data_IF_004521729680
#
_entry.id   IF_004521729680
#
_cell.length_a   1.000
_cell.length_b   1.000
_cell.length_c   1.000
_cell.angle_alpha   90.00
_cell.angle_beta   90.00
_cell.angle_gamma   90.00
#
_symmetry.space_group_name_H-M   'P 1'
#
loop_
_entity.id
_entity.type
_entity.pdbx_description
1 polymer ?
#
# COMPACT_ATOMS: atom_id res chain seq x y z
N UNK A 1 -2.23 -13.91 17.85
CA UNK A 1 -2.37 -13.16 18.43
C UNK A 1 -3.38 -11.57 17.51
N UNK A 2 -2.58 -11.13 16.16
CA UNK A 2 -3.43 -10.01 15.80
C UNK A 2 -4.61 -9.66 15.31
N UNK A 3 -5.11 -11.18 14.82
CA UNK A 3 -6.60 -10.89 14.50
C UNK A 3 -7.59 -10.70 15.50
N UNK A 4 -7.02 -11.54 16.68
CA UNK A 4 -8.06 -11.65 17.70
C UNK A 4 -8.28 -10.03 18.28
N UNK A 5 -7.29 -9.32 18.18
CA UNK A 5 -7.09 -8.15 18.55
C UNK A 5 -8.41 -6.89 17.84
N UNK A 6 -8.33 -7.52 16.89
CA UNK A 6 -9.00 -7.04 16.01
C UNK A 6 -10.59 -6.78 15.94
N UNK A 7 -11.24 -8.30 16.42
CA UNK A 7 -12.06 -8.91 16.23
C UNK A 7 -13.40 -7.65 16.27
N UNK A 8 -13.12 -7.08 17.58
CA UNK A 8 -14.20 -6.25 17.98
C UNK A 8 -14.21 -4.97 16.45
N UNK A 9 -13.38 -4.57 16.03
CA UNK A 9 -13.44 -3.80 14.98
C UNK A 9 -14.01 -3.80 13.41
N UNK A 10 -14.40 -5.62 13.09
CA UNK A 10 -14.14 -5.92 12.25
C UNK A 10 -15.66 -6.30 12.49
N UNK A 11 -16.17 -5.93 10.48
CA UNK A 11 -17.49 -6.67 10.36
C UNK A 11 -17.29 -7.80 9.90
N UNK A 12 -16.69 -8.70 9.54
CA UNK A 12 -16.45 -9.89 8.82
C UNK A 12 -15.90 -11.04 9.73
N UNK A 13 -16.34 -11.80 9.69
CA UNK A 13 -15.55 -13.30 10.16
C UNK A 13 -14.09 -13.32 10.22
N UNK A 14 -13.42 -13.22 11.29
CA UNK A 14 -11.64 -13.02 10.91
C UNK A 14 -10.94 -14.42 10.32
N UNK A 15 -11.69 -15.50 10.68
CA UNK A 15 -11.90 -16.61 9.32
C UNK A 15 -11.47 -15.94 7.86
N UNK A 16 -12.35 -15.38 7.51
CA UNK A 16 -12.47 -14.89 5.99
C UNK A 16 -11.63 -13.60 5.50
N UNK A 17 -10.69 -13.54 6.43
CA UNK A 17 -9.71 -12.38 6.52
C UNK A 17 -8.56 -12.24 6.41
N UNK A 18 -7.86 -11.82 5.53
CA UNK A 18 -6.46 -11.68 5.31
C UNK A 18 -5.46 -10.48 6.13
N UNK A 19 -4.37 -10.67 6.55
CA UNK A 19 -4.14 -9.95 7.43
C UNK A 19 -2.59 -9.73 7.28
N UNK A 20 -2.06 -8.40 6.70
CA UNK A 20 -0.66 -7.67 6.29
C UNK A 20 -0.31 -6.72 7.09
N UNK A 21 0.99 -7.39 7.76
CA UNK A 21 1.73 -6.16 9.08
C UNK A 21 2.72 -5.85 8.48
N UNK A 22 3.21 -4.48 9.02
CA UNK A 22 4.57 -3.31 9.02
C UNK A 22 5.00 -3.35 10.07
N UNK A 23 5.47 -3.28 10.62
CA UNK A 23 6.56 -2.09 11.70
C UNK A 23 6.79 -1.38 11.03
N UNK A 24 5.90 -0.14 11.28
CA UNK A 24 6.49 1.03 10.72
C UNK A 24 7.47 2.16 12.05
N UNK A 25 7.30 1.86 13.41
CA UNK A 25 8.11 2.35 14.32
C UNK A 25 8.15 1.27 15.26
N UNK A 26 8.78 1.70 16.45
CA UNK A 26 8.71 0.82 17.25
C UNK A 26 7.36 0.33 18.25
N UNK A 27 6.53 1.25 18.14
CA UNK A 27 5.05 1.33 19.19
C UNK A 27 3.72 1.52 17.73
N UNK A 28 3.97 1.68 16.55
CA UNK A 28 3.60 1.58 15.80
C UNK A 28 3.38 0.30 14.54
N UNK A 29 2.33 0.00 14.33
CA UNK A 29 1.96 -1.14 13.18
C UNK A 29 1.14 -0.73 12.59
N UNK A 30 1.33 -0.71 11.06
CA UNK A 30 0.26 -0.56 10.06
C UNK A 30 -0.29 -2.12 9.89
N UNK A 31 -1.45 -2.29 9.72
CA UNK A 31 -2.15 -3.22 9.20
C UNK A 31 -2.62 -3.21 8.42
N UNK A 32 -2.87 -3.83 7.07
CA UNK A 32 -3.81 -4.05 6.24
C UNK A 32 -4.77 -5.35 6.50
N UNK A 33 -5.97 -5.20 5.99
CA UNK A 33 -6.96 -5.97 5.72
C UNK A 33 -8.07 -6.12 5.05
N UNK A 34 -7.93 -8.06 4.32
CA UNK A 34 -8.76 -7.62 2.89
C UNK A 34 -9.21 -9.34 2.82
N UNK A 35 -10.07 -9.40 2.42
CA UNK A 35 -11.12 -10.26 2.59
C UNK A 35 -10.37 -11.69 2.03
N UNK A 36 -10.14 -13.26 2.24
CA UNK A 36 -9.58 -13.89 1.45
C UNK A 36 -9.89 -14.12 0.06
N UNK A 37 -11.19 -14.23 0.02
CA UNK A 37 -11.43 -14.66 -1.37
C UNK A 37 -11.22 -13.03 -2.46
N UNK A 38 -10.98 -12.48 -2.30
CA UNK A 38 -10.83 -10.94 -2.82
C UNK A 38 -9.16 -10.92 -2.94
N UNK A 39 -8.53 -11.23 -2.34
CA UNK A 39 -6.75 -11.53 -2.98
C UNK A 39 -6.44 -12.69 -3.45
N UNK A 40 -7.21 -13.46 -3.30
CA UNK A 40 -6.82 -15.20 -4.09
C UNK A 40 -7.64 -14.37 -5.04
N UNK A 41 -8.42 -14.05 -5.61
CA UNK A 41 -8.89 -13.36 -7.18
C UNK A 41 -8.07 -12.98 -7.66
N UNK A 42 -6.89 -11.22 -7.03
CA UNK A 42 -6.23 -11.02 -7.80
C UNK A 42 -5.32 -11.77 -7.74
N UNK A 43 -4.82 -12.52 -7.56
CA UNK A 43 -3.54 -13.55 -7.21
C UNK A 43 -3.84 -14.32 -8.81
N UNK A 44 -5.01 -14.66 -9.02
CA UNK A 44 -5.41 -15.31 -10.34
C UNK A 44 -5.69 -14.75 -11.51
N UNK A 45 -6.04 -13.18 -11.61
CA UNK A 45 -5.85 -12.67 -12.55
C UNK A 45 -4.75 -11.14 -12.87
N UNK A 46 -3.61 -11.71 -11.68
CA UNK A 46 -2.30 -10.79 -12.53
C UNK A 46 -1.16 -11.89 -13.21
N UNK A 47 -1.05 -10.91 -14.15
CA UNK A 47 -0.12 -11.82 -15.19
C UNK A 47 1.27 -11.86 -14.34
N UNK A 48 1.76 -13.09 -14.78
CA UNK A 48 3.20 -13.91 -14.35
C UNK A 48 4.22 -12.96 -13.95
N UNK A 49 4.46 -12.06 -14.81
CA UNK A 49 5.97 -10.95 -14.83
C UNK A 49 5.29 -10.13 -13.33
N UNK A 50 4.17 -9.68 -13.06
CA UNK A 50 3.70 -8.92 -11.73
C UNK A 50 3.25 -10.09 -10.40
N UNK A 51 3.81 -11.01 -10.31
CA UNK A 51 3.65 -11.67 -9.50
C UNK A 51 4.81 -11.64 -8.31
N UNK A 52 5.66 -10.98 -8.36
CA UNK A 52 6.83 -10.77 -7.08
C UNK A 52 6.61 -9.09 -6.74
N UNK A 53 5.86 -8.43 -7.12
CA UNK A 53 5.49 -6.84 -6.60
C UNK A 53 5.05 -7.22 -5.56
N UNK A 54 5.33 -5.88 -4.54
CA UNK A 54 4.41 -5.76 -3.25
C UNK A 54 2.93 -5.30 -4.22
N UNK A 55 1.83 -5.75 -3.14
CA UNK A 55 0.76 -5.15 -3.28
C UNK A 55 0.37 -4.00 -1.99
N UNK A 56 0.37 -3.11 -1.79
CA UNK A 56 -0.08 -2.34 -0.92
C UNK A 56 -1.11 -1.38 -1.39
N UNK A 57 -1.51 -0.40 -0.26
CA UNK A 57 -2.52 0.46 -0.79
C UNK A 57 -2.26 1.54 -1.31
N UNK A 58 -2.62 2.14 -2.26
CA UNK A 58 -2.73 2.93 -3.48
C UNK A 58 -2.90 4.20 -2.72
N UNK A 59 -3.43 4.86 -1.61
CA UNK A 59 -3.23 6.13 -0.71
C UNK A 59 -1.88 5.71 -0.18
N UNK A 60 -1.34 5.11 0.63
CA UNK A 60 -0.24 5.03 0.84
C UNK A 60 0.88 5.37 -0.11
N UNK A 61 0.76 5.18 -1.63
CA UNK A 61 1.51 5.22 -2.34
C UNK A 61 1.49 6.61 -2.66
N UNK A 62 0.90 7.96 -2.04
CA UNK A 62 1.53 9.17 -2.40
C UNK A 62 1.81 9.54 -1.70
N UNK A 63 2.44 10.53 -2.20
CA UNK A 63 3.89 11.13 -1.49
C UNK A 63 3.31 11.82 0.01
N UNK A 64 4.05 12.36 1.42
CA UNK A 64 3.62 12.03 1.91
C UNK A 64 4.83 13.43 3.33
N UNK A 65 4.55 14.00 4.57
CA UNK A 65 5.44 13.86 5.24
C UNK A 65 4.58 14.52 6.43
N UNK A 66 4.98 14.62 7.86
CA UNK A 66 4.73 15.10 8.74
C UNK A 66 4.13 16.41 8.16
N UNK A 67 2.69 16.89 9.01
CA UNK A 67 1.92 17.99 9.04
C UNK A 67 1.63 18.11 7.29
N UNK A 68 1.52 17.09 6.60
CA UNK A 68 0.69 17.37 5.38
C UNK A 68 -0.58 16.50 4.96
N UNK A 69 -1.21 16.71 4.53
CA UNK A 69 -2.42 15.84 3.40
C UNK A 69 -1.97 15.78 2.04
N UNK A 70 -2.46 14.74 1.68
CA UNK A 70 -2.28 14.17 0.25
C UNK A 70 -3.88 14.15 -0.67
N UNK A 71 -4.20 14.95 -1.52
CA UNK A 71 -5.21 14.57 -1.90
C UNK A 71 -4.95 14.53 -3.89
N UNK A 72 -5.90 13.76 -4.36
CA UNK A 72 -5.68 13.51 -5.93
C UNK A 72 -7.12 13.31 -5.73
N UNK A 73 -7.48 13.89 -7.08
CA UNK A 73 -8.67 14.10 -7.58
C UNK A 73 -8.59 13.04 -8.90
N UNK A 74 -9.30 12.10 -8.89
CA UNK A 74 -9.38 11.10 -9.82
C UNK A 74 -11.25 11.82 -10.79
N UNK A 75 -11.47 11.00 -11.64
CA UNK A 75 -13.07 11.21 -12.11
C UNK A 75 -13.92 11.26 -11.40
N UNK A 76 -14.26 10.09 -10.52
CA UNK A 76 -15.55 10.00 -10.01
C UNK A 76 -14.92 9.77 -8.19
N UNK A 77 -13.90 9.48 -7.84
CA UNK A 77 -13.51 9.55 -6.09
C UNK A 77 -11.91 10.46 -5.93
N UNK A 78 -11.46 10.70 -4.91
CA UNK A 78 -10.34 11.47 -4.62
C UNK A 78 -9.42 9.89 -3.45
N UNK A 79 -8.07 10.49 -3.74
CA UNK A 79 -7.05 9.47 -3.04
C UNK A 79 -7.06 9.97 -1.72
N UNK A 80 -6.62 9.75 -0.66
CA UNK A 80 -6.07 10.69 0.43
C UNK A 80 -5.34 10.04 0.53
N UNK A 81 -3.98 10.76 1.65
CA UNK A 81 -3.46 10.31 2.35
C UNK A 81 -2.72 11.65 3.36
N UNK A 82 -3.41 11.10 4.32
CA UNK A 82 -3.36 12.21 5.98
C UNK A 82 -2.06 11.57 6.67
N UNK A 83 -1.47 10.59 7.10
CA UNK A 83 -0.87 10.06 8.03
C UNK A 83 -0.14 9.04 7.27
N UNK A 84 1.15 9.07 7.73
CA UNK A 84 2.40 8.17 7.54
C UNK A 84 2.23 6.64 7.19
N UNK A 85 0.76 5.99 7.88
CA UNK A 85 -0.06 4.98 7.76
C UNK A 85 -1.23 4.89 7.21
N UNK A 86 -1.66 6.31 6.86
CA UNK A 86 -3.39 6.52 7.10
C UNK A 86 -3.47 7.16 5.72
N UNK A 87 -4.59 6.50 4.85
CA UNK A 87 -5.05 6.77 3.70
C UNK A 87 -6.30 5.84 3.48
N UNK A 88 -6.67 6.74 2.46
CA UNK A 88 -7.92 5.63 1.61
C UNK A 88 -8.39 6.29 0.37
N UNK A 89 -9.54 5.96 -0.23
CA UNK A 89 -9.97 6.53 -1.19
C UNK A 89 -11.65 6.71 -1.26
N UNK A 90 -11.92 7.26 -1.99
CA UNK A 90 -13.11 8.10 -1.01
C UNK A 90 -13.88 8.44 -2.52
N UNK A 91 -15.34 8.68 -2.58
CA UNK A 91 -16.00 9.87 -3.63
C UNK A 91 -16.06 11.15 -3.51
N UNK A 92 -16.19 11.76 -4.14
CA UNK A 92 -16.17 13.34 -3.78
C UNK A 92 -17.30 13.50 -3.46
N UNK A 93 -18.38 13.20 -2.88
CA UNK A 93 -19.46 13.81 -2.24
C UNK A 93 -18.93 13.36 -0.35
N UNK A 94 -18.53 12.40 -0.69
CA UNK A 94 -18.05 12.40 1.45
C UNK A 94 -16.69 12.58 1.16
N UNK A 95 -15.78 12.99 0.39
CA UNK A 95 -14.54 14.01 0.68
C UNK A 95 -14.58 15.08 1.96
N UNK A 96 -16.01 15.92 1.78
CA UNK A 96 -15.70 17.06 2.88
C UNK A 96 -15.34 16.27 4.21
N UNK A 97 -16.47 15.10 4.35
CA UNK A 97 -17.23 14.68 5.74
C UNK A 97 -15.82 14.25 6.31
N UNK A 98 -14.73 13.07 5.23
CA UNK A 98 -13.94 12.57 5.69
C UNK A 98 -12.62 13.68 6.37
N UNK A 99 -12.86 14.55 5.54
CA UNK A 99 -11.55 16.02 5.85
C UNK A 99 -12.08 16.55 7.32
N UNK A 100 -13.23 16.95 7.65
CA UNK A 100 -14.04 17.36 8.93
C UNK A 100 -13.26 16.05 9.87
N UNK A 101 -13.40 15.13 9.48
CA UNK A 101 -13.39 14.08 10.47
C UNK A 101 -11.97 13.27 10.92
N UNK A 102 -10.93 13.61 10.17
CA UNK A 102 -9.73 13.49 10.39
C UNK A 102 -8.63 15.09 10.33
N UNK A 103 -9.10 15.89 10.83
CA UNK A 103 -8.86 17.68 11.92
C UNK A 103 -7.98 17.73 10.76
N UNK A 104 -7.87 18.17 9.92
CA UNK A 104 -6.41 19.03 9.00
C UNK A 104 -6.43 20.23 9.24
N UNK A 105 -7.23 20.92 10.61
CA UNK A 105 -6.53 22.42 10.41
C UNK A 105 -5.04 22.86 10.90
N UNK A 106 -4.23 21.51 11.04
CA UNK A 106 -2.56 22.29 11.21
C UNK A 106 -1.87 21.69 10.22
N UNK A 107 -2.37 20.84 9.02
CA UNK A 107 -1.95 20.33 7.88
C UNK A 107 -2.19 21.06 6.65
N UNK A 108 -0.60 21.19 6.05
CA UNK A 108 -0.82 21.88 4.42
C UNK A 108 -1.30 20.73 3.96
N UNK A 109 -2.21 21.17 3.02
CA UNK A 109 -3.59 20.16 2.08
C UNK A 109 -2.41 20.57 0.46
N UNK A 110 -1.90 19.23 0.15
CA UNK A 110 -1.38 19.40 -1.29
C UNK A 110 -2.65 18.63 -2.43
N UNK A 111 -3.06 19.53 -3.08
CA UNK A 111 -3.79 18.93 -4.04
C UNK A 111 -3.36 18.79 -5.44
N UNK A 112 -3.52 17.09 -5.98
CA UNK A 112 -3.13 16.95 -7.38
C UNK A 112 -4.73 16.89 -7.78
N UNK A 113 -4.83 17.65 -9.24
CA UNK A 113 -5.64 17.79 -9.85
C UNK A 113 -5.89 18.10 -10.97
N UNK A 114 -6.50 17.64 -12.33
CA UNK A 114 -6.67 17.82 -13.49
C UNK A 114 -7.64 19.42 -13.63
N UNK A 115 -8.67 18.78 -12.75
CA UNK A 115 -9.57 19.84 -12.77
C UNK A 115 -9.45 20.70 -11.13
N UNK A 116 -9.29 22.06 -11.45
CA UNK A 116 -9.15 22.31 -9.77
C UNK A 116 -10.31 23.30 -9.69
N UNK A 117 -11.44 23.79 -10.41
CA UNK A 117 -12.80 24.11 -10.31
C UNK A 117 -13.90 23.17 -9.50
N UNK A 118 -13.66 21.68 -10.02
CA UNK A 118 -14.10 20.68 -9.12
C UNK A 118 -13.51 20.47 -8.01
N UNK A 119 -12.14 20.76 -7.72
CA UNK A 119 -11.74 19.85 -6.50
C UNK A 119 -12.16 21.64 -5.74
N UNK A 120 -11.92 22.69 -6.25
CA UNK A 120 -12.14 24.06 -5.29
C UNK A 120 -13.72 23.79 -4.38
N UNK A 121 -14.41 23.18 -5.59
CA UNK A 121 -15.90 22.94 -5.22
C UNK A 121 -16.43 22.22 -4.57
N UNK A 122 -15.59 20.90 -4.13
CA UNK A 122 -15.53 20.25 -3.45
C UNK A 122 -14.80 19.98 -1.54
N UNK A 123 -13.51 20.79 -1.78
CA UNK A 123 -13.11 21.38 -0.30
C UNK A 123 -13.77 21.87 0.01
N UNK A 124 -13.86 21.85 1.35
CA UNK A 124 -14.47 22.64 2.39
C UNK A 124 -13.86 23.94 2.51
N UNK A 125 -14.20 25.65 2.73
CA UNK A 125 -14.08 26.75 2.42
C UNK A 125 -12.92 27.03 3.59
N UNK A 126 -13.03 26.77 4.57
CA UNK A 126 -11.86 27.04 5.47
C UNK A 126 -10.21 26.36 5.31
N UNK A 127 -10.44 25.13 4.45
CA UNK A 127 -9.31 24.63 4.26
C UNK A 127 -8.79 24.75 3.01
N UNK A 128 -9.64 25.93 2.25
CA UNK A 128 -8.69 26.65 0.94
C UNK A 128 -7.91 27.89 0.87
N UNK A 129 -7.39 28.02 1.96
CA UNK A 129 -6.84 29.37 1.99
C UNK A 129 -5.05 28.89 2.42
N UNK A 130 -4.84 27.23 3.06
CA UNK A 130 -3.57 26.99 2.58
C UNK A 130 -3.13 25.75 1.69
N UNK A 131 -3.84 25.38 0.59
CA UNK A 131 -3.80 24.33 -0.39
C UNK A 131 -2.53 24.71 -1.64
N UNK A 132 -1.78 23.93 -1.52
CA UNK A 132 -0.69 23.86 -2.50
C UNK A 132 -1.74 23.01 -3.83
N UNK A 133 -1.78 23.87 -4.78
CA UNK A 133 -2.11 22.95 -5.79
C UNK A 133 -1.17 22.55 -6.86
N UNK A 134 -1.74 21.29 -7.21
CA UNK A 134 -0.14 20.20 -7.87
C UNK A 134 -0.98 19.87 -9.38
N UNK A 135 -0.49 20.25 -10.37
CA UNK A 135 -1.56 19.93 -11.77
C UNK A 135 -1.03 18.44 -11.93
N UNK A 136 -1.90 17.67 -12.04
CA UNK A 136 -1.73 16.33 -12.54
C UNK A 136 -2.88 15.32 -11.88
N UNK A 137 -3.37 13.86 -11.55
CA UNK A 137 -3.43 12.86 -11.00
C UNK A 137 -2.77 11.89 -9.95
N UNK A 138 -2.85 10.85 -9.94
CA UNK A 138 -2.27 10.36 -9.28
C UNK A 138 -0.69 9.60 -9.71
N UNK A 139 -0.71 9.49 -11.19
CA UNK A 139 0.18 9.10 -12.02
C UNK A 139 1.66 10.26 -11.44
N UNK A 140 1.15 11.68 -11.96
CA UNK A 140 2.00 12.46 -11.44
C UNK A 140 2.54 12.81 -9.62
N UNK A 141 1.30 12.48 -9.26
CA UNK A 141 1.63 11.98 -7.21
C UNK A 141 2.62 11.21 -6.89
N UNK A 142 2.98 10.07 -7.77
CA UNK A 142 3.48 8.71 -7.67
C UNK A 142 4.47 8.93 -8.15
N UNK A 143 4.77 9.78 -9.17
CA UNK A 143 6.29 10.02 -9.85
C UNK A 143 7.72 10.90 -8.15
N UNK A 144 6.65 11.52 -7.39
CA UNK A 144 7.35 12.28 -6.29
C UNK A 144 7.23 11.44 -4.91
N UNK A 145 6.74 9.99 -4.86
CA UNK A 145 6.94 9.70 -3.67
C UNK A 145 8.28 9.00 -3.62
N UNK A 146 7.95 8.67 -2.45
CA UNK A 146 9.08 8.08 -1.99
C UNK A 146 9.45 6.21 -2.61
N UNK A 147 10.87 5.99 -2.92
CA UNK A 147 10.90 4.76 -3.60
C UNK A 147 10.58 3.41 -2.57
N UNK A 148 10.11 3.70 -1.22
CA UNK A 148 10.23 2.55 -0.37
C UNK A 148 8.59 2.35 -0.26
N UNK A 149 8.10 1.15 0.02
CA UNK A 149 7.05 0.66 0.33
C UNK A 149 6.05 1.01 1.54
N UNK A 150 5.14 2.39 0.90
CA UNK A 150 4.33 2.97 2.31
C UNK A 150 3.78 2.17 2.71
N UNK A 151 3.69 0.82 2.81
CA UNK A 151 2.42 0.07 3.56
C UNK A 151 2.59 -1.12 3.98
N UNK A 152 1.77 -1.98 4.54
CA UNK A 152 2.02 -3.45 4.30
C UNK A 152 1.87 -4.54 3.14
N UNK A 153 2.72 -4.82 2.49
CA UNK A 153 2.89 -5.89 1.52
C UNK A 153 1.61 -6.46 1.51
N UNK A 154 0.19 -6.67 1.04
CA UNK A 154 -0.76 -8.13 1.38
C UNK A 154 -0.21 -9.19 0.83
N UNK A 155 0.65 -9.45 0.21
CA UNK A 155 1.69 -10.75 0.04
C UNK A 155 2.48 -11.17 1.32
N UNK A 156 1.63 -11.57 1.98
CA UNK A 156 2.20 -11.59 3.10
C UNK A 156 1.62 -13.56 3.33
N UNK A 157 1.97 -14.27 4.33
CA UNK A 157 1.75 -15.47 4.63
C UNK A 157 1.06 -16.72 3.57
N UNK A 158 0.59 -16.73 3.62
CA UNK A 158 0.02 -17.84 2.24
C UNK A 158 -0.15 -17.23 1.11
N UNK A 159 -0.45 -15.72 1.01
CA UNK A 159 -0.05 -15.50 -0.37
C UNK A 159 1.33 -14.60 -0.50
N UNK A 160 2.01 -14.96 -0.24
CA UNK A 160 3.14 -14.82 0.06
C UNK A 160 4.18 -15.31 -1.35
N UNK A 161 5.16 -14.60 -2.50
CA UNK A 161 5.46 -14.74 -3.48
C UNK A 161 5.95 -16.30 -3.27
N UNK A 162 5.91 -17.23 -4.10
CA UNK A 162 6.46 -18.40 -4.50
C UNK A 162 8.16 -18.25 -4.52
N UNK A 163 9.05 -18.33 -3.50
CA UNK A 163 10.28 -18.69 -3.99
C UNK A 163 10.55 -19.46 -5.01
N UNK A 164 11.10 -19.12 -6.34
CA UNK A 164 11.82 -20.02 -7.32
C UNK A 164 12.82 -21.07 -7.02
N UNK A 165 12.71 -21.62 -6.06
CA UNK A 165 13.53 -22.55 -5.02
C UNK A 165 14.07 -23.66 -6.40
N UNK A 166 13.28 -24.00 -7.06
CA UNK A 166 13.52 -25.14 -8.44
C UNK A 166 14.55 -24.34 -9.43
N UNK A 167 14.60 -22.75 -9.47
CA UNK A 167 15.22 -22.20 -10.66
C UNK A 167 16.77 -22.07 -10.09
N UNK A 168 16.69 -21.97 -8.69
CA UNK A 168 18.11 -21.50 -7.76
C UNK A 168 18.88 -22.86 -7.73
N UNK A 169 17.95 -24.15 -7.61
CA UNK A 169 18.38 -25.50 -7.26
C UNK A 169 19.14 -25.93 -8.73
N UNK A 170 18.49 -25.55 -10.16
CA UNK A 170 19.04 -25.88 -11.32
C UNK A 170 20.14 -25.20 -11.42
N UNK A 171 20.37 -23.99 -11.15
CA UNK A 171 22.09 -23.23 -11.56
C UNK A 171 22.67 -23.81 -10.61
N UNK A 172 22.52 -23.68 -9.11
CA UNK A 172 23.60 -24.54 -8.15
C UNK A 172 23.56 -26.02 -8.32
N UNK A 173 22.92 -26.96 -8.78
CA UNK A 173 23.27 -28.11 -8.68
C UNK A 173 24.30 -28.82 -9.63
N UNK A 174 25.38 -28.09 -10.17
CA UNK A 174 26.58 -28.28 -11.37
C UNK A 174 27.44 -28.11 -10.05
N UNK A 175 27.30 -27.14 -9.43
CA UNK A 175 28.09 -26.62 -8.02
C UNK A 175 28.42 -27.67 -7.53
N UNK A 176 27.58 -27.76 -6.59
CA UNK A 176 26.83 -28.70 -5.71
C UNK A 176 27.43 -30.33 -5.99
N UNK A 177 27.59 -30.74 -7.30
CA UNK A 177 28.07 -31.95 -7.94
C UNK A 177 29.91 -31.86 -7.75
N UNK A 178 29.93 -30.68 -8.08
CA UNK A 178 31.39 -30.44 -8.53
C UNK A 178 32.33 -30.60 -6.94
N UNK A 179 31.52 -29.89 -6.06
CA UNK A 179 32.55 -30.21 -4.39
C UNK A 179 31.80 -31.33 -4.21
N UNK A 180 30.80 -32.38 -4.24
CA UNK A 180 30.67 -33.82 -3.74
C UNK A 180 32.28 -34.46 -4.84
N UNK A 181 32.08 -34.06 -5.77
CA UNK A 181 33.20 -35.08 -6.44
C UNK A 181 34.14 -34.85 -6.21
N UNK A 182 34.88 -33.41 -5.49
CA UNK A 182 36.19 -32.69 -5.60
C UNK A 182 36.22 -33.42 -3.56
N UNK A 183 35.36 -33.52 -2.62
CA UNK A 183 35.14 -34.24 -1.71
C UNK A 183 35.56 -35.61 -1.79
N UNK A 184 35.08 -36.21 -2.59
CA UNK A 184 35.36 -37.52 -2.47
C UNK A 184 36.63 -37.82 -3.03
N UNK A 185 37.27 -37.10 -4.43
CA UNK A 185 39.25 -37.29 -4.08
C UNK A 185 39.49 -36.62 -3.26
N UNK A 186 39.81 -36.39 -2.53
CA UNK A 186 40.43 -35.26 -1.36
C UNK A 186 39.92 -36.12 -0.11
N UNK A 187 39.13 -37.26 0.11
CA UNK A 187 39.06 -38.52 1.23
C UNK A 187 39.41 -39.77 0.53
N UNK A 188 39.53 -40.36 -0.63
CA UNK A 188 40.41 -40.99 -1.03
C UNK A 188 42.21 -41.23 -1.34
#
# INVERSE_FOLDING_TARGET
>A
ALPFMLEESLLEDVAQLHFAALRVDDDLHSIAVVGRATIAGWSEELPDALQNVPWVSEALCLPWSPGQCTVVFEEQHAVVRWGQAEGGRIEHALLPDLMASIGLKEQTLIVYTADQALAQATIPDPLQDDIQWRKGGFSEALLLADSHPPGPDLRQGEFAPRLPLARWWAAWQRVALALIVACILKTG
#
